data_IF_184497911490
#
_entry.id   IF_184497911490
#
_cell.length_a   1.000
_cell.length_b   1.000
_cell.length_c   1.000
_cell.angle_alpha   90.00
_cell.angle_beta   90.00
_cell.angle_gamma   90.00
#
_symmetry.space_group_name_H-M   'P 1'
#
loop_
_entity.id
_entity.type
_entity.pdbx_description
1 polymer ?
#
# COMPACT_ATOMS: atom_id res chain seq x y z
N UNK A 1 24.36 15.10 1.19
CA UNK A 1 22.79 13.92 1.30
C UNK A 1 22.07 15.19 0.95
N UNK A 2 20.93 14.78 -0.36
CA UNK A 2 19.52 16.21 -0.55
C UNK A 2 18.67 15.69 0.50
N UNK A 3 18.74 16.70 0.99
CA UNK A 3 17.08 16.36 2.70
C UNK A 3 16.01 16.42 1.84
N UNK A 4 14.88 16.21 1.47
CA UNK A 4 13.77 16.04 1.68
C UNK A 4 13.11 17.25 1.67
N UNK A 5 12.36 17.84 1.03
CA UNK A 5 12.13 19.64 1.28
C UNK A 5 10.47 19.16 1.86
N UNK A 6 10.30 19.36 2.87
CA UNK A 6 8.84 19.12 3.21
C UNK A 6 8.07 19.90 3.25
N UNK A 7 8.71 21.47 3.35
CA UNK A 7 7.35 22.38 2.64
C UNK A 7 6.99 22.54 1.19
N UNK A 8 8.09 21.98 0.15
CA UNK A 8 7.66 21.80 -1.14
C UNK A 8 6.76 20.98 -1.12
N UNK A 9 7.38 19.24 -0.37
CA UNK A 9 5.89 18.65 -0.53
C UNK A 9 4.61 19.05 -0.19
N UNK A 10 4.43 19.79 1.15
CA UNK A 10 2.93 20.30 1.29
C UNK A 10 2.56 21.33 0.62
N UNK A 11 3.62 22.10 -0.33
CA UNK A 11 2.44 22.99 -0.72
C UNK A 11 2.32 22.35 -2.06
N UNK A 12 2.87 21.34 -2.80
CA UNK A 12 2.62 20.53 -4.01
C UNK A 12 1.39 19.43 -3.72
N UNK A 13 0.90 19.24 -2.52
CA UNK A 13 0.37 18.40 -1.89
C UNK A 13 -1.30 18.48 -2.37
N UNK A 14 -2.00 17.79 -3.51
CA UNK A 14 -3.01 17.96 -3.80
C UNK A 14 -3.85 16.50 -4.32
N UNK A 15 -5.29 16.72 -4.47
CA UNK A 15 -5.90 15.72 -5.36
C UNK A 15 -5.36 15.20 -6.20
N UNK A 16 -5.33 14.16 -6.85
CA UNK A 16 -4.70 13.35 -7.66
C UNK A 16 -5.57 13.84 -9.48
N UNK A 17 -4.79 14.62 -9.79
CA UNK A 17 -5.00 15.42 -11.36
C UNK A 17 -5.50 14.23 -12.18
N UNK A 18 -6.77 14.24 -12.62
CA UNK A 18 -7.72 13.22 -13.41
C UNK A 18 -7.88 14.10 -14.68
N UNK A 19 -7.79 15.36 -15.24
CA UNK A 19 -8.11 16.14 -16.32
C UNK A 19 -7.32 15.51 -17.67
N UNK A 20 -7.98 15.28 -18.33
CA UNK A 20 -7.61 14.94 -20.31
C UNK A 20 -7.62 13.20 -19.63
N UNK A 21 -7.82 12.34 -18.84
CA UNK A 21 -8.68 10.72 -18.77
C UNK A 21 -9.81 10.59 -20.02
N UNK A 22 -9.45 10.40 -20.58
CA UNK A 22 -10.27 9.45 -21.72
C UNK A 22 -11.18 8.50 -21.19
N UNK A 23 -11.98 8.84 -20.10
CA UNK A 23 -12.76 7.99 -19.74
C UNK A 23 -14.04 7.49 -20.48
N UNK A 24 -14.52 7.73 -21.68
CA UNK A 24 -15.40 7.09 -22.50
C UNK A 24 -14.36 6.25 -23.55
N UNK A 25 -13.13 5.99 -23.90
CA UNK A 25 -12.37 5.14 -23.80
C UNK A 25 -11.88 4.03 -22.88
N UNK A 26 -12.36 3.87 -21.67
CA UNK A 26 -12.19 3.00 -21.08
C UNK A 26 -12.80 1.56 -21.73
N UNK A 27 -14.19 1.97 -21.53
CA UNK A 27 -14.91 0.72 -22.07
C UNK A 27 -14.39 -0.46 -23.20
N UNK A 28 -13.81 0.58 -24.20
CA UNK A 28 -13.34 0.23 -25.38
C UNK A 28 -11.98 -1.12 -25.32
N UNK A 29 -11.41 -0.76 -23.82
CA UNK A 29 -10.37 -1.97 -23.77
C UNK A 29 -10.99 -2.77 -22.91
N UNK A 30 -11.00 -4.56 -22.78
CA UNK A 30 -10.88 -5.32 -21.72
C UNK A 30 -10.30 -5.23 -20.74
N UNK A 31 -10.51 -5.66 -19.52
CA UNK A 31 -9.09 -5.92 -18.77
C UNK A 31 -9.37 -7.56 -18.28
N UNK A 32 -8.35 -8.12 -18.52
CA UNK A 32 -8.35 -9.44 -17.62
C UNK A 32 -8.55 -9.54 -16.05
N UNK A 33 -8.78 -10.43 -15.84
CA UNK A 33 -9.71 -10.99 -14.69
C UNK A 33 -9.17 -10.11 -13.32
N UNK A 34 -7.60 -11.01 -13.94
CA UNK A 34 -6.78 -10.88 -12.68
C UNK A 34 -6.17 -9.21 -12.52
N UNK A 35 -6.15 -8.61 -13.27
CA UNK A 35 -6.29 -7.27 -13.31
C UNK A 35 -7.51 -5.93 -12.47
N UNK A 36 -8.65 -6.69 -12.88
CA UNK A 36 -9.48 -6.28 -12.47
C UNK A 36 -9.70 -6.83 -10.59
N UNK A 37 -9.66 -7.96 -10.21
CA UNK A 37 -8.96 -8.08 -8.77
C UNK A 37 -8.12 -7.93 -8.24
N UNK A 38 -6.78 -7.57 -9.15
CA UNK A 38 -5.77 -7.03 -8.17
C UNK A 38 -6.06 -4.89 -7.74
N UNK A 39 -6.69 -4.55 -9.15
CA UNK A 39 -7.51 -3.28 -9.11
C UNK A 39 -8.32 -3.20 -7.80
N UNK A 40 -9.23 -4.27 -7.82
CA UNK A 40 -10.26 -3.99 -6.79
C UNK A 40 -9.28 -3.77 -5.35
N UNK A 41 -8.64 -4.93 -5.30
CA UNK A 41 -7.33 -4.82 -3.60
C UNK A 41 -6.94 -3.75 -3.09
N UNK A 42 -6.09 -3.22 -4.25
CA UNK A 42 -5.36 -2.01 -4.55
C UNK A 42 -6.27 -0.49 -3.91
N UNK A 43 -7.66 -0.49 -4.68
CA UNK A 43 -8.64 0.48 -4.50
C UNK A 43 -8.92 0.28 -2.99
N UNK A 44 -9.26 -0.19 -2.27
CA UNK A 44 -9.68 -0.60 -1.03
C UNK A 44 -8.88 -0.15 0.14
N UNK A 45 -7.25 -0.84 -0.29
CA UNK A 45 -5.89 -0.52 0.38
C UNK A 45 -5.79 0.88 0.24
N UNK A 46 -5.82 1.57 -0.39
CA UNK A 46 -5.78 3.19 -0.52
C UNK A 46 -6.70 4.15 -0.10
N UNK A 47 -8.15 3.47 -0.10
CA UNK A 47 -9.67 4.07 0.36
C UNK A 47 -8.99 4.07 2.12
N UNK A 48 -8.61 2.58 2.43
CA UNK A 48 -8.24 2.27 3.93
C UNK A 48 -7.25 3.27 4.65
N UNK A 49 -6.34 3.95 3.93
CA UNK A 49 -5.05 4.33 4.29
C UNK A 49 -5.30 4.79 5.86
N UNK A 50 -6.50 5.39 6.24
CA UNK A 50 -6.81 6.43 7.19
C UNK A 50 -6.91 5.13 8.31
N UNK A 51 -6.90 4.19 8.36
CA UNK A 51 -6.98 3.18 9.19
C UNK A 51 -5.44 2.85 9.90
N UNK A 52 -4.31 2.82 8.96
CA UNK A 52 -3.42 3.08 9.22
C UNK A 52 -2.91 4.62 9.84
N UNK A 53 -3.17 5.38 9.12
CA UNK A 53 -2.74 6.89 9.96
C UNK A 53 -3.07 6.92 11.72
N UNK A 54 -4.62 6.61 11.92
CA UNK A 54 -5.26 6.28 13.02
C UNK A 54 -3.95 6.11 13.82
N UNK A 55 -3.34 4.91 13.63
CA UNK A 55 -2.42 3.85 14.78
C UNK A 55 -1.16 4.26 14.39
N UNK A 56 -0.70 4.90 13.98
CA UNK A 56 0.50 6.44 13.49
C UNK A 56 0.57 7.37 14.26
N UNK A 57 -0.33 7.80 14.51
CA UNK A 57 -1.27 9.26 15.42
C UNK A 57 -0.93 9.03 17.00
N UNK A 58 -1.18 7.69 16.71
CA UNK A 58 -0.73 7.17 18.64
C UNK A 58 0.09 6.97 18.73
N UNK A 59 1.09 7.24 17.70
CA UNK A 59 2.78 6.71 18.48
C UNK A 59 3.84 8.39 18.33
N UNK A 60 4.92 7.91 18.49
CA UNK A 60 5.58 9.62 18.65
C UNK A 60 5.98 9.86 17.27
N UNK A 61 5.72 9.12 15.89
CA UNK A 61 6.06 9.81 15.36
C UNK A 61 5.07 11.06 15.11
N UNK A 62 3.86 11.66 15.64
CA UNK A 62 3.64 12.63 15.76
C UNK A 62 4.03 14.24 16.57
N UNK A 63 5.04 13.45 17.17
CA UNK A 63 6.22 14.41 17.85
C UNK A 63 6.76 15.33 16.86
N UNK A 64 7.63 14.98 15.82
CA UNK A 64 7.87 15.42 14.86
C UNK A 64 7.02 16.11 13.70
N UNK A 65 7.08 17.60 13.51
CA UNK A 65 6.70 18.34 12.93
C UNK A 65 6.25 17.79 11.89
N UNK A 66 7.67 17.75 10.75
CA UNK A 66 7.66 17.41 9.47
C UNK A 66 7.13 15.75 9.28
N UNK A 67 6.82 15.02 10.26
CA UNK A 67 6.23 13.52 10.07
C UNK A 67 5.30 14.00 10.12
N UNK A 68 4.26 14.80 10.73
CA UNK A 68 3.02 15.00 11.27
C UNK A 68 2.46 15.75 9.65
N UNK A 69 3.24 16.70 9.22
CA UNK A 69 2.84 17.40 8.13
C UNK A 69 2.64 16.66 6.81
N UNK A 70 3.95 15.33 6.74
CA UNK A 70 3.85 14.66 5.92
C UNK A 70 2.59 13.83 5.72
N UNK A 71 2.54 12.94 6.80
CA UNK A 71 1.27 11.80 7.23
C UNK A 71 0.34 13.01 6.81
N UNK A 72 -0.21 14.38 7.08
CA UNK A 72 -1.94 14.49 6.76
C UNK A 72 -1.97 14.59 5.25
N UNK A 73 -0.99 15.03 4.64
CA UNK A 73 -0.96 15.63 2.75
C UNK A 73 -0.53 13.82 2.67
N UNK A 74 -0.44 12.69 2.94
CA UNK A 74 -0.05 11.58 1.97
C UNK A 74 -1.50 10.99 2.45
N UNK A 75 -1.77 11.14 3.69
CA UNK A 75 -3.80 10.32 3.82
C UNK A 75 -4.90 11.09 2.63
N UNK A 76 -4.25 12.44 2.32
CA UNK A 76 -5.09 12.90 1.46
C UNK A 76 -4.85 12.72 0.08
N UNK A 77 -3.61 12.07 -0.30
CA UNK A 77 -3.18 11.55 -1.61
C UNK A 77 -3.61 10.38 -1.86
N UNK A 78 -3.56 9.78 -1.01
CA UNK A 78 -4.05 8.27 -0.75
C UNK A 78 -5.43 7.73 -1.12
N UNK A 79 -6.22 9.30 -0.22
CA UNK A 79 -7.87 8.58 -0.44
C UNK A 79 -8.02 9.28 -1.85
N UNK A 80 -6.77 9.96 -2.55
CA UNK A 80 -7.75 10.30 -3.73
C UNK A 80 -7.07 9.18 -5.24
N UNK A 81 -6.31 8.76 -4.57
CA UNK A 81 -5.64 7.34 -5.57
C UNK A 81 -6.73 6.60 -5.38
N UNK A 82 -7.48 5.96 -3.98
CA UNK A 82 -8.71 5.00 -4.08
C UNK A 82 -9.92 5.46 -4.69
N UNK A 83 -9.89 6.81 -4.53
CA UNK A 83 -11.31 7.44 -5.60
C UNK A 83 -10.98 7.15 -6.88
N UNK A 84 -9.05 7.51 -7.37
CA UNK A 84 -9.19 7.46 -9.00
C UNK A 84 -9.40 6.24 -9.77
N UNK A 85 -9.31 5.16 -8.31
CA UNK A 85 -9.03 4.00 -9.05
C UNK A 85 -10.69 3.21 -9.05
N UNK A 86 -11.25 3.48 -7.86
CA UNK A 86 -12.48 3.48 -8.22
C UNK A 86 -13.46 4.08 -9.51
N UNK A 87 -12.93 4.97 -9.49
CA UNK A 87 -13.85 5.81 -10.81
C UNK A 87 -13.61 4.84 -11.89
N UNK A 88 -12.13 4.84 -12.23
CA UNK A 88 -11.92 3.79 -13.28
C UNK A 88 -12.75 2.58 -13.16
N UNK A 89 -12.58 1.49 -12.28
CA UNK A 89 -13.17 0.62 -11.82
C UNK A 89 -14.66 0.27 -12.49
N UNK A 90 -14.96 1.66 -11.82
CA UNK A 90 -17.03 1.94 -12.52
C UNK A 90 -17.14 2.01 -13.95
N UNK A 91 -16.08 3.06 -14.55
CA UNK A 91 -15.95 3.37 -16.08
C UNK A 91 -15.81 2.02 -16.48
N UNK A 92 -15.12 1.14 -16.03
CA UNK A 92 -14.58 -0.23 -16.90
C UNK A 92 -16.06 -1.16 -16.38
N UNK A 93 -17.11 -0.54 -16.21
CA UNK A 93 -18.12 -1.61 -15.86
C UNK A 93 -18.25 -2.15 -14.38
N UNK A 94 -17.24 -2.13 -13.54
CA UNK A 94 -16.82 -3.37 -12.33
C UNK A 94 -17.42 -2.53 -10.99
N UNK A 95 -18.13 -3.32 -10.60
CA UNK A 95 -18.13 -2.84 -9.00
C UNK A 95 -16.74 -2.38 -7.92
N UNK A 96 -17.05 -1.20 -7.32
CA UNK A 96 -16.38 -0.97 -6.27
C UNK A 96 -16.62 -1.47 -5.34
N UNK A 97 -15.91 -1.56 -4.13
CA UNK A 97 -16.15 -1.90 -2.74
C UNK A 97 -16.31 -0.51 -2.03
N UNK A 98 -17.08 -0.27 -1.19
CA UNK A 98 -17.40 1.17 -0.37
C UNK A 98 -17.05 0.06 0.59
N UNK A 99 -16.00 -0.38 1.78
CA UNK A 99 -15.96 -0.71 3.20
C UNK A 99 -15.70 0.17 4.51
N UNK A 100 -17.26 0.59 5.02
CA UNK A 100 -16.81 1.29 6.23
C UNK A 100 -15.30 0.98 7.15
N UNK A 101 -14.95 2.10 7.33
CA UNK A 101 -13.76 2.24 8.01
C UNK A 101 -13.39 1.32 9.29
N UNK A 102 -14.87 0.25 9.61
CA UNK A 102 -14.60 -0.54 10.76
C UNK A 102 -14.81 -1.53 10.58
N UNK A 103 -13.64 -2.23 10.43
CA UNK A 103 -13.46 -3.78 10.62
C UNK A 103 -13.68 -3.99 12.29
N UNK A 104 -14.30 -5.01 12.40
CA UNK A 104 -14.12 -5.74 13.63
C UNK A 104 -12.73 -6.36 13.67
N UNK A 105 -11.92 -5.98 14.53
CA UNK A 105 -10.40 -6.04 14.70
C UNK A 105 -10.78 -7.54 15.79
N UNK A 106 -10.31 -8.82 15.17
CA UNK A 106 -10.76 -9.78 16.23
C UNK A 106 -9.75 -9.39 18.10
N UNK A 107 -10.68 -9.77 18.93
CA UNK A 107 -10.10 -9.21 20.33
C UNK A 107 -8.51 -9.59 20.42
N UNK A 108 -7.46 -10.98 20.29
CA UNK A 108 -6.21 -11.07 20.71
C UNK A 108 -5.83 -10.20 19.45
N UNK A 109 -5.84 -9.64 18.45
CA UNK A 109 -5.45 -8.54 17.38
C UNK A 109 -5.68 -7.32 17.79
N UNK A 110 -6.57 -6.85 18.90
CA UNK A 110 -6.78 -5.61 19.36
C UNK A 110 -6.30 -5.17 20.64
N UNK A 111 -5.17 -6.70 21.53
CA UNK A 111 -4.64 -6.35 22.75
C UNK A 111 -3.67 -6.45 21.79
N UNK A 112 -2.99 -7.42 20.67
CA UNK A 112 -1.69 -7.20 20.30
C UNK A 112 -1.34 -5.84 19.82
N UNK A 113 -2.52 -5.03 18.82
CA UNK A 113 -2.15 -3.85 18.54
C UNK A 113 -1.93 -2.60 19.53
N UNK A 114 -2.78 -3.01 20.50
CA UNK A 114 -2.59 -1.73 22.10
C UNK A 114 -0.95 -2.46 22.51
N UNK A 115 -0.79 -3.40 22.72
CA UNK A 115 0.63 -3.25 23.54
C UNK A 115 1.49 -3.03 22.50
N UNK A 116 1.47 -3.29 21.00
CA UNK A 116 2.45 -2.35 19.71
C UNK A 116 2.77 -1.02 20.34
N UNK A 117 1.43 -0.66 20.30
CA UNK A 117 1.37 1.20 20.58
C UNK A 117 1.77 1.67 21.87
N UNK A 118 1.43 0.68 22.87
CA UNK A 118 2.16 1.30 24.13
C UNK A 118 4.20 1.18 24.22
N UNK A 119 4.45 0.58 23.51
CA UNK A 119 5.95 -0.03 23.15
C UNK A 119 5.91 1.50 22.08
N UNK A 120 5.24 1.34 20.85
CA UNK A 120 5.48 2.27 19.65
C UNK A 120 5.34 3.91 20.61
N UNK A 121 4.65 4.29 21.55
CA UNK A 121 4.71 5.19 22.87
C UNK A 121 5.87 5.60 23.44
N UNK A 122 6.51 4.68 24.35
CA UNK A 122 7.22 4.70 24.84
C UNK A 122 8.94 4.42 24.35
N UNK A 123 8.85 4.12 23.17
CA UNK A 123 10.11 4.12 22.56
C UNK A 123 10.30 5.33 21.42
N UNK A 124 10.76 6.05 21.45
CA UNK A 124 11.63 7.23 20.38
C UNK A 124 12.22 7.01 19.11
N UNK A 125 12.36 5.57 19.22
CA UNK A 125 12.83 5.16 18.32
C UNK A 125 12.08 4.38 17.15
N UNK A 126 11.00 3.98 17.55
CA UNK A 126 10.54 3.02 16.83
C UNK A 126 9.91 4.07 16.00
N UNK A 127 10.04 5.02 15.62
CA UNK A 127 9.20 5.90 14.54
C UNK A 127 10.35 5.51 13.09
N UNK A 128 11.74 5.43 13.57
CA UNK A 128 12.78 4.71 12.49
C UNK A 128 12.21 2.93 11.58
N UNK A 129 11.55 2.14 12.66
CA UNK A 129 10.87 1.44 12.10
C UNK A 129 9.52 1.74 11.41
N UNK A 130 8.86 2.56 11.51
CA UNK A 130 7.81 2.83 11.01
C UNK A 130 8.23 3.78 9.41
N UNK A 131 9.46 4.61 9.71
CA UNK A 131 9.70 5.30 8.16
C UNK A 131 9.95 3.94 7.05
N UNK A 132 10.84 3.31 7.84
CA UNK A 132 11.39 2.03 6.95
C UNK A 132 10.47 0.80 6.45
N UNK A 133 9.55 0.85 7.22
CA UNK A 133 8.25 -0.07 6.63
C UNK A 133 7.40 0.92 5.80
N UNK A 134 7.53 2.08 5.95
CA UNK A 134 6.66 2.78 4.49
C UNK A 134 7.03 3.32 3.48
N UNK A 135 8.83 2.85 3.33
CA UNK A 135 10.21 3.18 2.83
C UNK A 135 9.57 1.87 1.67
N UNK A 136 9.54 0.89 2.37
CA UNK A 136 9.09 -0.67 2.24
C UNK A 136 7.96 -0.68 0.49
N UNK A 137 6.73 -0.22 1.72
CA UNK A 137 5.66 -0.61 1.32
C UNK A 137 5.50 0.47 0.22
N UNK A 138 5.71 1.90 0.09
CA UNK A 138 5.60 2.48 -0.89
C UNK A 138 6.38 2.18 -2.42
N UNK A 139 7.99 1.77 -1.87
CA UNK A 139 8.15 1.46 -3.38
C UNK A 139 8.04 -0.14 -3.75
N UNK A 140 7.26 -0.52 -2.96
CA UNK A 140 6.83 -1.95 -3.66
C UNK A 140 5.28 -1.43 -4.23
N UNK A 141 4.44 -0.23 -3.78
CA UNK A 141 2.92 0.04 -4.44
C UNK A 141 3.69 0.68 -5.53
N UNK A 142 4.64 1.17 -5.54
CA UNK A 142 4.65 1.80 -7.20
C UNK A 142 5.22 0.55 -8.22
N UNK A 143 5.99 -0.05 -8.09
CA UNK A 143 6.65 -1.20 -8.28
C UNK A 143 5.55 -1.82 -8.88
N UNK A 144 4.40 -2.51 -8.01
CA UNK A 144 3.11 -3.26 -7.85
C UNK A 144 2.37 -2.67 -9.29
N UNK A 145 2.11 -1.12 -9.30
CA UNK A 145 1.43 -0.26 -10.43
C UNK A 145 2.03 -0.39 -11.36
N UNK A 146 3.50 0.02 -11.81
CA UNK A 146 3.98 -0.37 -13.08
C UNK A 146 4.10 -1.38 -13.30
N UNK A 147 3.85 -2.77 -12.96
CA UNK A 147 3.54 -4.22 -13.29
C UNK A 147 2.23 -4.11 -13.64
N UNK A 148 1.77 -3.75 -12.78
CA UNK A 148 0.09 -4.17 -13.63
C UNK A 148 -0.27 -2.67 -14.66
N UNK A 149 0.17 -1.81 -14.55
CA UNK A 149 0.03 -1.31 -16.03
C UNK A 149 0.31 -2.56 -17.25
N UNK A 150 1.91 -2.64 -16.96
CA UNK A 150 2.29 -3.75 -17.94
C UNK A 150 1.14 -4.91 -18.32
N UNK A 151 0.78 -6.05 -17.33
CA UNK A 151 0.35 -7.34 -17.37
C UNK A 151 -1.48 -6.75 -17.70
N UNK A 152 -2.27 -5.73 -17.45
CA UNK A 152 -3.47 -5.22 -17.89
C UNK A 152 -3.35 -4.71 -19.58
N UNK A 153 -2.59 -4.08 -19.73
CA UNK A 153 -2.73 -3.73 -20.56
C UNK A 153 -3.28 -2.57 -21.96
N UNK A 154 -3.89 -1.83 -20.59
CA UNK A 154 -4.95 -1.02 -20.94
C UNK A 154 -4.52 0.53 -20.71
N UNK A 155 -4.52 1.29 -22.24
CA UNK A 155 -4.12 2.62 -21.79
C UNK A 155 -4.10 3.98 -20.87
N UNK A 156 -5.51 3.76 -20.88
CA UNK A 156 -6.30 4.73 -20.01
C UNK A 156 -6.00 4.20 -18.33
N UNK A 157 -5.88 3.08 -18.04
CA UNK A 157 -5.48 3.00 -16.90
C UNK A 157 -4.11 2.79 -16.65
N UNK A 158 -3.11 2.44 -17.49
CA UNK A 158 -1.51 2.79 -17.17
C UNK A 158 -1.66 4.29 -17.14
N UNK A 159 -1.77 5.39 -17.73
CA UNK A 159 -2.10 6.66 -17.28
C UNK A 159 -2.74 7.35 -16.24
N UNK A 160 -3.77 6.50 -15.88
CA UNK A 160 -3.97 6.82 -14.22
C UNK A 160 -3.00 6.20 -13.64
N UNK A 161 -2.90 5.53 -13.52
CA UNK A 161 -1.56 4.63 -12.84
C UNK A 161 -0.36 5.27 -12.60
N UNK A 162 0.58 6.34 -13.94
CA UNK A 162 1.58 6.53 -13.89
C UNK A 162 1.32 7.84 -13.12
N UNK A 163 0.55 8.70 -13.26
CA UNK A 163 -0.13 9.72 -12.00
C UNK A 163 -0.08 9.83 -10.92
N UNK A 164 -0.62 8.23 -10.39
CA UNK A 164 -0.71 7.67 -9.21
C UNK A 164 0.94 7.56 -8.46
N UNK A 165 1.72 6.48 -9.48
CA UNK A 165 3.50 6.54 -9.35
C UNK A 165 4.13 7.72 -8.82
N UNK A 166 3.72 8.69 -9.32
CA UNK A 166 4.71 9.49 -9.25
C UNK A 166 4.19 10.19 -7.56
N UNK A 167 3.21 10.10 -7.39
CA UNK A 167 2.80 10.58 -5.96
C UNK A 167 3.86 9.40 -4.66
N UNK A 168 3.48 8.27 -5.26
CA UNK A 168 4.56 6.64 -4.60
C UNK A 168 5.65 7.11 -4.38
N UNK A 169 5.89 7.51 -5.47
CA UNK A 169 7.58 8.14 -5.97
C UNK A 169 8.00 9.28 -4.67
N UNK A 170 7.32 10.09 -4.48
CA UNK A 170 7.53 11.30 -3.24
C UNK A 170 7.18 10.75 -2.14
N UNK A 171 5.68 10.01 -1.38
CA UNK A 171 5.73 9.10 -0.54
C UNK A 171 6.78 8.04 0.06
N UNK A 172 7.62 7.50 -1.81
CA UNK A 172 8.88 6.77 -0.98
C UNK A 172 9.92 7.64 -0.82
N UNK A 173 10.18 9.04 -1.00
CA UNK A 173 11.41 9.44 -0.92
C UNK A 173 11.20 9.75 0.41
N UNK A 174 10.46 10.54 0.97
CA UNK A 174 9.99 11.08 2.13
C UNK A 174 10.33 9.39 3.41
N UNK A 175 9.45 8.77 3.35
CA UNK A 175 9.56 7.59 4.22
C UNK A 175 11.48 7.00 4.17
N UNK A 176 11.90 7.17 3.24
CA UNK A 176 13.28 6.86 3.13
C UNK A 176 14.60 7.63 3.29
N UNK A 177 13.64 9.03 3.20
CA UNK A 177 14.55 9.81 3.68
C UNK A 177 14.84 9.97 5.28
N UNK A 178 13.51 9.90 5.67
CA UNK A 178 13.29 9.91 7.33
C UNK A 178 13.66 8.03 8.07
N UNK A 179 13.40 7.58 7.62
CA UNK A 179 14.30 6.58 8.02
C UNK A 179 15.87 6.46 7.86
N UNK A 180 16.46 6.83 7.06
CA UNK A 180 18.29 7.16 6.51
C UNK A 180 18.80 7.73 7.80
N UNK A 181 17.96 9.24 8.13
CA UNK A 181 18.15 10.14 8.96
C UNK A 181 18.17 9.42 10.46
N UNK A 182 17.09 8.39 10.72
CA UNK A 182 16.98 7.82 12.09
C UNK A 182 17.84 6.85 11.94
N UNK A 183 18.49 5.92 11.34
CA UNK A 183 19.12 4.72 11.54
C UNK A 183 20.15 4.76 11.55
N UNK A 184 20.89 6.23 11.40
CA UNK A 184 22.22 6.47 11.49
C UNK A 184 22.89 5.98 13.14
N UNK A 185 21.97 5.22 14.33
CA UNK A 185 22.52 4.87 15.47
C UNK A 185 22.09 3.45 15.69
N UNK A 186 23.75 2.89 15.40
CA UNK A 186 23.73 1.36 14.82
C UNK A 186 22.73 0.30 16.00
N UNK A 187 22.16 1.27 17.07
CA UNK A 187 21.44 0.69 17.93
C UNK A 187 20.02 0.86 17.63
N UNK A 188 19.70 1.89 17.16
CA UNK A 188 18.34 1.78 16.13
C UNK A 188 18.45 1.16 15.65
N UNK A 189 19.48 1.24 14.13
CA UNK A 189 19.23 -0.03 13.02
C UNK A 189 19.60 -1.35 13.11
N UNK A 190 20.06 -1.63 14.56
CA UNK A 190 19.99 -2.97 14.43
C UNK A 190 18.17 -3.38 14.93
N UNK A 191 17.99 -2.74 15.99
CA UNK A 191 16.31 -3.05 16.43
C UNK A 191 15.27 -3.13 15.27
N UNK A 192 15.54 -1.39 14.66
CA UNK A 192 14.49 -1.57 13.60
C UNK A 192 14.54 -2.69 12.35
N UNK A 193 15.80 -3.32 12.32
CA UNK A 193 16.26 -4.32 11.04
C UNK A 193 15.30 -5.47 11.62
N UNK A 194 15.57 -6.28 13.08
CA UNK A 194 15.20 -7.11 13.85
C UNK A 194 13.53 -6.99 13.91
N UNK A 195 12.89 -5.95 13.86
CA UNK A 195 11.81 -5.88 13.83
C UNK A 195 11.16 -5.80 12.35
N UNK A 196 11.36 -5.39 11.48
CA UNK A 196 11.32 -5.07 10.36
C UNK A 196 11.31 -6.81 9.49
N UNK A 197 12.49 -7.15 9.62
CA UNK A 197 12.55 -9.00 9.26
C UNK A 197 11.45 -10.06 10.34
N UNK A 198 11.55 -9.85 11.09
CA UNK A 198 10.14 -10.73 11.86
C UNK A 198 8.86 -9.87 11.90
N UNK A 199 8.83 -8.79 11.09
CA UNK A 199 7.08 -8.31 11.34
C UNK A 199 6.70 -7.83 9.97
N UNK A 200 7.15 -7.79 9.05
CA UNK A 200 7.10 -7.17 7.90
C UNK A 200 6.15 -7.85 7.30
N UNK A 201 5.11 -7.20 6.84
CA UNK A 201 4.09 -7.53 5.32
C UNK A 201 4.00 -6.77 4.42
N UNK A 202 3.78 -7.68 3.66
CA UNK A 202 2.96 -6.61 2.10
C UNK A 202 1.59 -5.86 2.46
N UNK A 203 1.65 -4.91 1.94
CA UNK A 203 0.61 -3.74 1.81
C UNK A 203 -0.92 -4.19 2.26
N UNK A 204 -1.58 -4.21 3.00
CA UNK A 204 -3.06 -4.68 2.75
C UNK A 204 -3.00 -6.37 3.34
N UNK A 205 -2.05 -6.78 3.74
CA UNK A 205 -1.91 -7.95 4.59
C UNK A 205 -2.67 -8.15 6.00
N UNK A 206 -2.55 -7.36 6.52
CA UNK A 206 -3.84 -6.83 7.83
C UNK A 206 -5.03 -6.77 7.47
N UNK A 207 -5.60 -6.27 6.49
CA UNK A 207 -6.89 -5.88 6.31
C UNK A 207 -7.24 -6.96 5.16
N UNK A 208 -6.70 -7.16 4.21
CA UNK A 208 -7.04 -8.52 3.30
C UNK A 208 -7.03 -9.99 3.94
N UNK A 209 -7.77 -10.92 3.61
CA UNK A 209 -7.19 -12.49 3.75
C UNK A 209 -6.02 -12.15 2.83
N UNK A 210 -5.51 -13.55 3.55
CA UNK A 210 -3.98 -14.05 2.98
C UNK A 210 -4.13 -14.39 1.72
N UNK A 211 -5.16 -15.00 1.19
CA UNK A 211 -5.30 -15.13 -0.49
C UNK A 211 -5.24 -14.06 -1.31
N UNK A 212 -6.04 -13.10 -0.78
CA UNK A 212 -5.46 -11.98 -1.81
C UNK A 212 -4.27 -11.68 -1.53
N UNK A 213 -3.79 -11.71 -0.96
CA UNK A 213 -2.55 -10.53 -0.97
C UNK A 213 -1.24 -11.87 -1.65
N UNK A 214 -1.77 -13.05 -1.54
CA UNK A 214 -0.68 -14.01 -2.48
C UNK A 214 -1.08 -13.66 -3.72
N UNK A 215 -2.44 -13.75 -4.08
CA UNK A 215 -3.22 -13.67 -5.07
C UNK A 215 -2.12 -12.22 -5.80
N UNK A 216 -2.29 -11.34 -5.89
CA UNK A 216 -1.62 -9.82 -5.80
C UNK A 216 -0.08 -10.00 -6.25
N UNK A 217 0.69 -10.80 -5.08
CA UNK A 217 1.71 -10.73 -5.32
C UNK A 217 2.49 -11.50 -6.46
N UNK A 218 1.80 -12.96 -6.05
CA UNK A 218 1.88 -13.73 -7.32
C UNK A 218 1.36 -13.19 -9.02
N UNK A 219 0.73 -12.27 -9.08
CA UNK A 219 0.52 -11.88 -10.36
C UNK A 219 1.30 -11.13 -10.58
N UNK A 220 1.87 -9.84 -9.58
CA UNK A 220 2.36 -8.80 -10.07
C UNK A 220 3.99 -9.20 -10.14
N UNK A 221 4.36 -9.85 -9.04
CA UNK A 221 5.66 -10.44 -9.04
C UNK A 221 6.50 -11.74 -9.11
N UNK A 222 5.42 -12.70 -9.91
CA UNK A 222 5.80 -13.31 -10.59
C UNK A 222 6.68 -13.25 -12.28
N UNK A 223 7.23 -14.79 -12.09
CA UNK A 223 8.24 -14.12 -13.58
C UNK A 223 9.39 -13.61 -13.74
N UNK A 224 10.38 -13.32 -14.72
CA UNK A 224 11.31 -12.89 -14.88
C UNK A 224 11.76 -11.24 -14.23
N UNK A 225 10.68 -10.46 -15.06
CA UNK A 225 10.37 -9.37 -14.60
C UNK A 225 9.85 -8.96 -13.30
N UNK A 226 8.64 -9.65 -12.89
CA UNK A 226 8.05 -9.83 -11.41
C UNK A 226 9.39 -9.82 -10.15
N UNK A 227 10.06 -10.88 -10.45
CA UNK A 227 11.08 -11.21 -9.95
C UNK A 227 12.23 -9.63 -9.78
N UNK A 228 12.53 -9.20 -11.02
CA UNK A 228 13.45 -8.30 -10.91
C UNK A 228 12.77 -7.12 -10.34
N UNK A 229 11.90 -6.46 -10.31
CA UNK A 229 11.16 -5.67 -9.79
C UNK A 229 11.08 -5.86 -8.24
N UNK A 230 10.88 -6.85 -7.37
CA UNK A 230 10.95 -7.40 -6.23
C UNK A 230 12.55 -7.41 -5.56
N UNK A 231 13.53 -7.60 -6.53
CA UNK A 231 14.74 -7.16 -6.09
C UNK A 231 15.36 -5.60 -5.95
N UNK A 232 14.65 -5.14 -7.00
CA UNK A 232 14.89 -3.14 -6.98
C UNK A 232 14.29 -2.95 -5.72
N UNK A 233 13.15 -3.63 -4.96
CA UNK A 233 12.84 -3.09 -3.40
C UNK A 233 14.13 -3.55 -2.80
N UNK A 234 14.38 -4.18 -2.56
CA UNK A 234 15.24 -4.89 -1.59
C UNK A 234 16.80 -4.38 -1.79
N UNK A 235 16.94 -4.38 -3.03
CA UNK A 235 18.59 -3.11 -3.01
C UNK A 235 18.41 -2.16 -2.66
N UNK A 236 16.87 -1.25 -3.24
CA UNK A 236 17.01 0.51 -2.30
C UNK A 236 16.89 0.09 -0.93
N UNK A 237 16.32 -0.79 -0.68
CA UNK A 237 16.43 -0.58 1.01
C UNK A 237 17.70 -1.68 1.59
N UNK A 238 18.63 -1.94 0.83
CA UNK A 238 20.14 -2.74 1.38
C UNK A 238 20.78 -1.32 1.58
N UNK A 239 20.82 -0.26 1.13
CA UNK A 239 21.26 1.31 1.30
C UNK A 239 21.25 1.83 2.48
N UNK A 240 20.23 1.80 3.26
CA UNK A 240 19.59 2.39 4.45
C UNK A 240 20.74 1.45 5.51
N UNK A 241 21.32 2.31 6.93
CA UNK A 241 22.35 2.22 7.41
C UNK A 241 21.34 0.69 8.62
N UNK A 242 22.29 -0.47 8.52
CA UNK A 242 22.05 -1.43 8.95
C UNK A 242 21.13 -2.43 8.46
N UNK A 243 21.23 -2.30 7.36
CA UNK A 243 19.72 -2.93 6.45
C UNK A 243 20.88 -4.10 5.17
N UNK A 244 21.86 -3.87 5.48
CA UNK A 244 22.46 -4.96 4.19
C UNK A 244 22.18 -6.13 4.23
N UNK A 245 22.10 -6.89 2.74
CA UNK A 245 21.80 -8.48 2.81
C UNK A 245 20.37 -8.46 2.84
N UNK A 246 19.53 -7.07 3.36
CA UNK A 246 17.89 -7.68 3.70
C UNK A 246 17.26 -8.36 2.30
N UNK A 247 16.40 -9.11 1.98
CA UNK A 247 15.97 -9.65 1.26
C UNK A 247 14.73 -9.90 1.67
N UNK A 248 13.60 -9.40 2.05
CA UNK A 248 12.14 -9.10 2.55
C UNK A 248 11.16 -9.42 1.38
N UNK A 249 10.94 -8.62 0.19
CA UNK A 249 10.45 -8.95 -0.52
C UNK A 249 10.49 -10.16 -1.40
N UNK A 250 11.94 -10.14 -1.97
CA UNK A 250 12.49 -11.54 -2.51
C UNK A 250 11.67 -12.75 -1.42
N UNK A 251 12.37 -12.49 -0.31
CA UNK A 251 12.17 -14.13 0.38
C UNK A 251 10.41 -14.17 0.83
N UNK A 252 9.90 -13.38 0.63
CA UNK A 252 7.92 -13.33 0.81
C UNK A 252 7.48 -13.91 0.19
N UNK A 253 8.03 -14.01 -1.50
CA UNK A 253 7.58 -14.39 -3.16
C UNK A 253 8.10 -15.61 -2.71
N UNK A 254 9.23 -15.69 -2.50
CA UNK A 254 10.51 -17.18 -2.28
C UNK A 254 9.30 -18.30 -1.64
N UNK A 255 8.81 -17.18 -0.54
CA UNK A 255 8.12 -18.34 0.35
C UNK A 255 6.16 -18.87 0.28
N UNK A 256 6.13 -18.56 -0.99
CA UNK A 256 4.35 -18.65 -1.19
C UNK A 256 4.58 -20.32 -1.54
N UNK A 257 3.80 -21.04 -1.93
CA UNK A 257 3.33 -21.87 -2.41
C UNK A 257 3.31 -21.90 -3.76
N UNK A 258 4.19 -22.70 -4.81
CA UNK A 258 4.46 -22.58 -5.95
C UNK A 258 3.44 -23.28 -7.13
N UNK A 259 2.56 -24.38 -6.50
CA UNK A 259 1.64 -25.14 -6.91
C UNK A 259 0.27 -24.98 -6.48
N UNK A 260 -0.81 -23.74 -6.10
CA UNK A 260 -1.71 -23.64 -6.07
C UNK A 260 -2.28 -23.11 -7.36
N UNK A 261 -3.45 -23.81 -7.81
CA UNK A 261 -3.81 -23.38 -8.98
C UNK A 261 -4.32 -21.89 -8.65
N UNK A 262 -4.45 -21.08 -9.57
CA UNK A 262 -4.86 -19.85 -9.62
C UNK A 262 -6.68 -20.25 -9.01
N UNK A 263 -6.86 -19.18 -7.96
CA UNK A 263 -7.89 -19.83 -6.29
C UNK A 263 -9.20 -19.70 -7.72
N UNK A 264 -9.85 -20.96 -8.08
CA UNK A 264 -11.33 -20.45 -8.14
C UNK A 264 -11.82 -19.62 -7.91
N UNK A 265 -12.56 -18.81 -8.81
CA UNK A 265 -13.35 -17.27 -8.49
C UNK A 265 -14.14 -17.45 -7.77
N UNK A 266 -13.26 -17.51 -6.33
CA UNK A 266 -14.38 -17.21 -5.46
C UNK A 266 -15.21 -15.85 -5.34
N UNK A 267 -16.59 -15.94 -5.30
CA UNK A 267 -17.01 -14.87 -5.17
C UNK A 267 -16.42 -14.15 -4.00
N UNK A 268 -15.71 -12.76 -4.32
CA UNK A 268 -15.32 -12.05 -3.25
C UNK A 268 -16.74 -11.77 -2.34
N UNK A 269 -16.70 -12.08 -1.17
CA UNK A 269 -17.92 -11.56 -0.16
C UNK A 269 -17.27 -10.66 0.81
N UNK A 270 -17.72 -9.37 0.75
CA UNK A 270 -17.32 -8.20 2.02
C UNK A 270 -17.79 -8.93 3.18
N UNK A 271 -16.74 -9.25 3.85
CA UNK A 271 -17.06 -9.61 5.95
C UNK A 271 -17.92 -7.90 5.94
N UNK A 272 -19.34 -8.96 6.21
CA UNK A 272 -20.24 -7.12 6.26
C UNK A 272 -20.67 -6.92 5.67
N UNK A 273 -21.09 -7.13 4.73
CA UNK A 273 -22.63 -6.41 3.72
C UNK A 273 -23.91 -6.68 4.25
N UNK A 274 -24.51 -6.08 4.81
CA UNK A 274 -25.81 -6.59 5.42
C UNK A 274 -26.57 -6.58 4.18
N UNK A 275 -27.40 -7.99 4.13
CA UNK A 275 -28.26 -8.51 3.25
C UNK A 275 -29.32 -7.52 2.92
N UNK A 276 -28.99 -6.28 1.86
CA UNK A 276 -29.68 -5.23 1.30
C UNK A 276 -31.28 -6.36 0.91
N UNK A 277 -32.31 -5.84 1.85
CA UNK A 277 -33.86 -6.63 1.62
C UNK A 277 -34.03 -5.55 0.23
N UNK A 278 -34.53 -6.86 -0.68
CA UNK A 278 -35.31 -6.03 -2.04
C UNK A 278 -36.86 -5.60 -1.64
N UNK A 279 -36.75 -4.56 -1.15
CA UNK A 279 -37.85 -3.66 -1.14
C UNK A 279 -38.47 -3.98 -2.40
N UNK A 280 -39.69 -4.99 -2.14
CA UNK A 280 -40.60 -5.08 -3.47
C UNK A 280 -41.36 -3.31 -3.45
N UNK A 281 -40.88 -3.23 -4.98
CA UNK A 281 -42.20 -1.95 -5.15
C UNK A 281 -43.15 -2.75 -5.49
N UNK A 282 -44.26 -2.87 -4.32
CA UNK A 282 -45.72 -2.81 -5.38
C UNK A 282 -46.47 -2.04 -5.61
N UNK A 283 -47.40 -2.03 -6.25
CA UNK A 283 -48.12 -0.79 -7.16
C UNK A 283 -49.26 -0.14 -6.20
#
# INVERSE_FOLDING_TARGET
MDTFDIQAYVRRSRALDLRGIEWDAVPRHRLPDEAVRTLRYMQDIESHTIIYLRTLLSTRAVDDPDVAAFLACWVYEETHHGRALAQFLHAAGHETFDRPARSRVPLGEALRARLTSVVARAWPDFVAVHMTWGAINELTTYLGYQRLAQLAGHPVLAEILARIMRDEMRHFSFYYHEAEKRLVRPTTARIARALVDRFWAPVGSAEQPLEETRFLATYLFSGPAGRAAARRVDEKIRRLPGFAGVALVEAWIDGMPRDEPAPRQVAYHPIGAPALARARVAR
#
